data_IF_887753247910
#
_entry.id   IF_887753247910
#
_cell.length_a   1.000
_cell.length_b   1.000
_cell.length_c   1.000
_cell.angle_alpha   90.00
_cell.angle_beta   90.00
_cell.angle_gamma   90.00
#
_symmetry.space_group_name_H-M   'P 1'
#
loop_
_entity.id
_entity.type
_entity.pdbx_description
1 polymer ?
#
# COMPACT_ATOMS: atom_id res chain seq x y z
N UNK A 1 -23.39 8.89 14.69
CA UNK A 1 -23.95 10.17 13.94
C UNK A 1 -23.17 10.22 12.26
N UNK A 2 -23.84 10.70 11.66
CA UNK A 2 -23.20 10.34 10.29
C UNK A 2 -22.49 11.84 9.98
N UNK A 3 -21.06 11.47 10.10
CA UNK A 3 -19.63 12.97 10.23
C UNK A 3 -20.38 13.69 8.51
N UNK A 4 -20.16 14.54 9.00
CA UNK A 4 -20.36 15.87 8.23
C UNK A 4 -18.78 15.88 7.01
N UNK A 5 -19.09 15.67 5.85
CA UNK A 5 -18.13 15.39 5.42
C UNK A 5 -18.05 16.39 4.16
N UNK A 6 -18.95 17.40 4.06
CA UNK A 6 -18.58 18.37 3.10
C UNK A 6 -17.49 19.27 3.60
N UNK A 7 -16.35 19.68 2.83
CA UNK A 7 -15.46 20.90 2.59
C UNK A 7 -15.04 21.72 1.59
N UNK A 8 -14.69 22.65 2.30
CA UNK A 8 -14.36 23.92 1.04
C UNK A 8 -13.20 24.50 1.37
N UNK A 9 -12.53 24.36 0.34
CA UNK A 9 -11.05 23.71 -0.24
C UNK A 9 -10.39 25.17 0.01
N UNK A 10 -9.59 25.85 0.71
CA UNK A 10 -8.95 27.32 1.24
C UNK A 10 -7.39 27.58 0.39
N UNK A 11 -6.96 26.63 0.78
CA UNK A 11 -5.38 26.14 0.45
C UNK A 11 -4.79 24.97 -0.21
N UNK A 12 -3.78 25.03 -0.77
CA UNK A 12 -3.21 23.70 -1.07
C UNK A 12 -1.45 23.93 -1.14
N UNK A 13 -1.27 23.16 -0.32
CA UNK A 13 0.59 23.29 -0.53
C UNK A 13 1.17 21.54 -1.01
N UNK A 14 2.18 21.70 -1.97
CA UNK A 14 2.59 21.13 -1.74
C UNK A 14 4.62 20.83 -1.46
N UNK A 15 4.93 19.51 -0.86
CA UNK A 15 6.18 19.79 -0.69
C UNK A 15 7.04 18.57 -1.39
N UNK A 16 8.35 18.41 -1.64
CA UNK A 16 9.30 17.09 -2.01
C UNK A 16 10.01 17.48 -1.07
N UNK A 17 10.18 15.95 -0.44
CA UNK A 17 11.56 16.04 0.01
C UNK A 17 12.45 14.55 -0.66
N UNK A 18 13.53 14.48 -0.32
CA UNK A 18 14.71 13.23 -0.42
C UNK A 18 15.49 13.31 -0.28
N UNK A 19 15.61 11.51 0.62
CA UNK A 19 16.77 11.52 1.50
C UNK A 19 17.81 10.30 0.89
N UNK A 20 18.89 10.71 0.71
CA UNK A 20 19.62 9.91 -0.23
C UNK A 20 20.17 8.43 0.90
N UNK A 21 20.17 7.63 0.26
CA UNK A 21 20.35 6.39 1.12
C UNK A 21 21.78 5.88 0.84
N UNK A 22 22.17 4.45 1.64
CA UNK A 22 24.08 4.47 1.89
C UNK A 22 23.67 2.97 0.80
N UNK A 23 21.95 2.10 1.36
CA UNK A 23 22.19 0.74 0.62
C UNK A 23 20.69 1.25 -0.25
N UNK A 24 21.42 0.86 -1.72
CA UNK A 24 20.06 0.90 -2.36
C UNK A 24 19.25 0.44 -2.40
N UNK A 25 17.97 0.36 -2.85
CA UNK A 25 16.66 -0.72 -2.79
C UNK A 25 16.48 -1.19 -4.19
N UNK A 26 17.04 -2.25 -4.67
CA UNK A 26 16.86 -3.46 -5.83
C UNK A 26 15.63 -3.78 -5.84
N UNK A 27 14.78 -3.68 -7.36
CA UNK A 27 14.22 -4.50 -7.68
C UNK A 27 14.43 -5.01 -8.78
N UNK A 28 13.37 -5.73 -9.87
CA UNK A 28 13.54 -6.40 -10.88
C UNK A 28 13.68 -5.80 -12.18
N UNK A 29 13.05 -4.26 -11.96
CA UNK A 29 13.31 -3.29 -12.90
C UNK A 29 13.76 -2.29 -12.35
N UNK A 30 14.47 -1.93 -11.43
CA UNK A 30 15.20 -0.89 -11.16
C UNK A 30 15.63 -0.56 -9.62
N UNK A 31 16.70 0.37 -9.82
CA UNK A 31 17.37 0.61 -8.47
C UNK A 31 17.29 2.36 -7.88
N UNK A 32 16.57 2.08 -6.85
CA UNK A 32 16.24 3.38 -6.15
C UNK A 32 17.43 3.59 -5.33
N UNK A 33 18.09 4.98 -5.25
CA UNK A 33 18.97 5.80 -4.78
C UNK A 33 18.98 6.45 -3.50
N UNK A 34 17.57 7.06 -3.41
CA UNK A 34 17.41 8.02 -2.85
C UNK A 34 15.71 7.27 -1.77
N UNK A 35 14.95 8.39 -1.10
CA UNK A 35 13.90 8.39 -0.66
C UNK A 35 12.81 9.36 -1.06
N UNK A 36 12.41 9.72 -2.02
CA UNK A 36 11.49 10.46 -2.26
C UNK A 36 10.40 10.34 -1.76
N UNK A 37 9.68 11.55 -1.32
CA UNK A 37 8.59 11.85 -0.60
C UNK A 37 7.75 13.05 -1.14
N UNK A 38 6.82 12.97 -1.72
CA UNK A 38 5.72 14.15 -1.92
C UNK A 38 4.38 14.30 -1.33
N UNK A 39 4.53 15.37 -0.20
CA UNK A 39 3.64 15.74 0.44
C UNK A 39 2.18 16.97 -0.04
N UNK A 40 0.78 16.47 0.25
CA UNK A 40 -0.19 17.41 0.01
C UNK A 40 -0.43 17.62 1.46
N UNK A 41 -0.51 19.13 1.48
CA UNK A 41 -1.32 19.91 3.01
C UNK A 41 -2.65 20.51 2.01
N UNK A 42 -3.37 20.17 2.50
CA UNK A 42 -5.22 21.04 2.28
C UNK A 42 -5.90 21.51 3.50
N UNK A 43 -5.79 22.59 3.86
CA UNK A 43 -6.38 23.88 4.27
C UNK A 43 -7.57 24.13 3.95
N UNK A 44 -8.61 23.92 4.68
CA UNK A 44 -9.75 24.83 4.93
C UNK A 44 -10.31 26.12 5.07
N UNK A 45 -11.24 26.49 5.04
CA UNK A 45 -11.77 28.32 5.13
C UNK A 45 -11.54 28.35 7.00
N UNK A 46 -11.42 27.00 7.86
CA UNK A 46 -11.49 27.02 9.11
C UNK A 46 -10.03 27.18 9.79
N UNK A 47 -9.23 26.54 8.44
CA UNK A 47 -7.81 26.53 9.32
C UNK A 47 -7.04 25.07 9.28
N UNK A 48 -8.42 23.94 9.49
CA UNK A 48 -8.00 22.74 9.56
C UNK A 48 -7.29 22.36 8.41
N UNK A 49 -6.56 21.33 8.97
CA UNK A 49 -5.37 20.92 7.73
C UNK A 49 -5.36 19.19 7.39
N UNK A 50 -5.51 18.71 6.29
CA UNK A 50 -5.61 17.24 6.44
C UNK A 50 -4.29 17.35 5.18
N UNK A 51 -3.67 15.68 5.93
CA UNK A 51 -2.08 15.85 4.91
C UNK A 51 -2.52 14.40 3.96
N UNK A 52 -1.95 14.27 3.17
CA UNK A 52 -1.94 12.98 2.18
C UNK A 52 -0.42 13.01 1.56
N UNK A 53 0.14 12.15 0.76
CA UNK A 53 1.33 11.87 0.00
C UNK A 53 1.07 10.92 -1.48
N UNK A 54 1.84 11.44 -2.44
CA UNK A 54 1.85 11.14 -3.63
C UNK A 54 2.94 10.26 -3.86
N UNK A 55 2.36 8.70 -3.89
CA UNK A 55 3.58 7.64 -5.05
C UNK A 55 4.47 7.87 -5.65
N UNK A 56 5.74 8.28 -5.46
CA UNK A 56 6.77 8.94 -6.34
C UNK A 56 7.95 8.13 -6.30
N UNK A 57 8.05 6.87 -6.19
CA UNK A 57 9.36 6.03 -6.49
C UNK A 57 10.03 6.40 -7.48
N UNK A 58 9.47 5.89 -8.55
CA UNK A 58 9.58 6.15 -10.53
C UNK A 58 9.18 7.05 -11.06
N UNK A 59 9.95 7.44 -12.23
CA UNK A 59 11.17 7.75 -12.13
C UNK A 59 11.80 8.53 -11.27
N UNK A 60 12.67 8.34 -11.21
CA UNK A 60 13.73 8.91 -10.55
C UNK A 60 13.53 10.63 -10.24
N UNK A 61 13.17 10.95 -11.26
CA UNK A 61 12.36 12.92 -11.13
C UNK A 61 11.21 12.70 -11.40
N UNK A 62 10.26 11.29 -10.64
CA UNK A 62 8.89 11.40 -10.47
C UNK A 62 8.67 12.19 -9.52
N UNK A 63 8.87 12.87 -8.64
CA UNK A 63 8.59 12.91 -7.40
C UNK A 63 8.01 14.93 -7.71
N UNK A 64 8.95 15.63 -8.35
CA UNK A 64 8.50 16.85 -8.69
C UNK A 64 7.71 17.07 -9.82
N UNK A 65 8.24 16.04 -10.80
CA UNK A 65 6.97 15.73 -12.14
C UNK A 65 5.41 15.49 -10.99
N UNK A 66 5.00 14.88 -10.11
CA UNK A 66 3.97 14.70 -9.28
C UNK A 66 3.64 15.53 -8.51
N UNK A 67 4.44 17.08 -7.77
CA UNK A 67 4.01 17.56 -7.45
C UNK A 67 3.64 18.72 -7.77
N UNK A 68 4.18 19.08 -9.39
CA UNK A 68 3.93 20.49 -10.56
C UNK A 68 2.75 19.69 -10.80
N UNK A 69 1.78 18.18 -11.21
CA UNK A 69 0.91 18.04 -11.78
C UNK A 69 -0.17 18.47 -10.28
N UNK A 70 0.11 17.87 -9.62
CA UNK A 70 -1.01 18.76 -8.02
C UNK A 70 -0.97 20.47 -8.62
N UNK A 71 -0.12 20.75 -8.29
CA UNK A 71 -0.05 22.30 -8.26
C UNK A 71 -0.14 22.74 -9.64
N UNK A 72 -0.36 22.51 -10.95
CA UNK A 72 -0.85 23.32 -11.85
C UNK A 72 -2.31 22.71 -12.62
N UNK A 73 -2.58 21.26 -12.23
CA UNK A 73 -3.49 20.92 -12.60
C UNK A 73 -4.17 20.75 -11.76
N UNK A 74 -4.50 19.99 -10.69
CA UNK A 74 -5.32 19.84 -9.51
C UNK A 74 -5.53 21.05 -9.05
N UNK A 75 -4.71 22.16 -8.62
CA UNK A 75 -4.69 23.33 -7.18
C UNK A 75 -6.22 23.51 -8.28
N UNK A 76 -6.17 24.25 -10.08
CA UNK A 76 -7.11 24.96 -9.82
C UNK A 76 -8.32 24.62 -10.01
N UNK A 77 -8.80 23.43 -10.37
CA UNK A 77 -9.84 22.92 -9.64
C UNK A 77 -10.40 22.57 -8.49
N UNK A 78 -9.80 23.46 -7.03
CA UNK A 78 -10.09 22.92 -6.36
C UNK A 78 -10.31 24.56 -5.42
N UNK A 79 -9.66 25.45 -5.84
CA UNK A 79 -8.75 26.35 -5.38
C UNK A 79 -10.53 27.52 -4.99
N UNK A 80 -10.60 27.70 -3.59
CA UNK A 80 -11.65 28.38 -3.01
C UNK A 80 -13.05 27.50 -3.38
N UNK A 81 -13.14 26.13 -3.85
CA UNK A 81 -14.41 25.31 -4.06
C UNK A 81 -14.73 24.37 -3.13
N UNK A 82 -16.25 24.53 -2.88
CA UNK A 82 -16.94 23.52 -1.94
C UNK A 82 -17.34 22.16 -2.55
N UNK A 83 -16.81 21.16 -1.51
CA UNK A 83 -17.42 19.75 -2.29
C UNK A 83 -18.50 19.13 -1.24
N UNK A 84 -19.29 18.41 -1.67
CA UNK A 84 -20.38 17.80 -0.73
C UNK A 84 -19.36 16.36 0.52
N UNK A 85 -18.15 16.03 -0.29
CA UNK A 85 -17.59 14.89 0.04
C UNK A 85 -16.04 14.57 -0.66
N UNK A 86 -15.08 14.43 -0.19
CA UNK A 86 -14.00 14.05 -0.50
C UNK A 86 -13.71 13.42 -1.48
N UNK A 87 -15.31 12.02 -1.16
CA UNK A 87 -15.73 11.23 -2.43
C UNK A 87 -16.06 12.39 -4.47
N UNK A 88 -16.44 13.07 -3.91
CA UNK A 88 -17.02 14.09 -5.19
C UNK A 88 -15.98 15.11 -5.43
N UNK A 89 -14.95 15.42 -4.87
CA UNK A 89 -13.46 16.12 -5.06
C UNK A 89 -12.72 14.94 -6.18
N UNK A 90 -12.75 13.77 -5.90
CA UNK A 90 -12.21 12.90 -6.17
C UNK A 90 -12.74 12.60 -7.60
N UNK A 91 -13.93 12.23 -7.83
CA UNK A 91 -15.17 11.89 -9.00
C UNK A 91 -14.38 13.22 -9.91
N UNK A 92 -14.45 14.24 -9.60
CA UNK A 92 -14.55 15.41 -10.22
C UNK A 92 -13.01 15.74 -10.73
N UNK A 93 -11.93 15.94 -10.07
CA UNK A 93 -10.65 15.96 -10.68
C UNK A 93 -10.45 14.29 -11.41
N UNK A 94 -10.99 13.88 -11.36
CA UNK A 94 -10.86 12.23 -12.26
C UNK A 94 -11.00 12.15 -13.54
N UNK A 95 -12.54 12.76 -13.30
CA UNK A 95 -13.35 13.03 -14.46
C UNK A 95 -12.77 14.01 -15.47
N UNK A 96 -11.84 15.51 -14.64
CA UNK A 96 -11.66 16.03 -15.32
C UNK A 96 -10.06 16.23 -16.04
N UNK A 97 -9.41 15.04 -15.35
CA UNK A 97 -7.94 14.61 -15.94
C UNK A 97 -8.11 13.55 -16.96
N UNK A 98 -9.27 12.94 -17.29
CA UNK A 98 -9.06 11.64 -17.67
C UNK A 98 -8.82 11.59 -19.15
N UNK A 99 -9.38 12.66 -20.14
CA UNK A 99 -8.68 12.92 -21.77
C UNK A 99 -6.94 13.24 -20.91
N UNK A 100 -6.77 14.66 -20.35
CA UNK A 100 -5.83 14.82 -20.15
C UNK A 100 -4.43 13.74 -20.03
N UNK A 101 -4.89 12.70 -19.11
CA UNK A 101 -4.38 10.96 -19.02
C UNK A 101 -3.59 10.54 -20.03
N UNK A 102 -4.86 10.55 -21.61
CA UNK A 102 -5.02 10.18 -22.65
C UNK A 102 -3.53 10.96 -23.40
N UNK A 103 -4.12 11.86 -23.53
CA UNK A 103 -3.10 13.05 -24.30
C UNK A 103 -1.38 12.89 -24.00
N UNK A 104 -1.26 13.18 -22.65
CA UNK A 104 0.35 12.92 -22.39
C UNK A 104 0.68 11.37 -22.05
N UNK A 105 0.01 10.36 -21.91
CA UNK A 105 0.36 9.34 -21.72
C UNK A 105 0.69 8.73 -20.87
N UNK A 106 0.57 9.84 -19.23
CA UNK A 106 0.54 9.82 -18.00
C UNK A 106 -0.87 9.25 -17.24
N UNK A 107 -1.38 8.10 -17.32
CA UNK A 107 -2.51 8.34 -16.64
C UNK A 107 -1.87 7.56 -15.03
N UNK A 108 -1.22 7.09 -14.82
CA UNK A 108 -0.12 6.77 -13.62
C UNK A 108 0.12 7.84 -13.15
N UNK A 109 0.89 8.62 -13.01
CA UNK A 109 1.29 10.38 -12.51
C UNK A 109 0.18 10.45 -12.42
N UNK A 110 -0.94 10.83 -13.10
CA UNK A 110 -1.86 11.99 -12.93
C UNK A 110 -3.01 11.16 -11.83
N UNK A 111 -2.93 9.69 -11.65
CA UNK A 111 -4.27 8.83 -11.17
C UNK A 111 -2.80 9.38 -9.18
N UNK A 112 -1.68 9.19 -9.50
CA UNK A 112 -1.56 9.15 -8.16
C UNK A 112 -1.36 10.72 -7.56
N UNK A 113 -1.18 11.58 -8.64
CA UNK A 113 -1.51 12.95 -8.09
C UNK A 113 -2.76 13.09 -7.36
N UNK A 114 -4.09 12.55 -8.06
CA UNK A 114 -5.34 13.20 -7.50
C UNK A 114 -5.49 11.58 -6.43
N UNK A 115 -4.93 11.06 -5.99
CA UNK A 115 -4.55 9.84 -4.87
C UNK A 115 -3.98 10.54 -3.65
N UNK A 116 -3.17 11.60 -3.90
CA UNK A 116 -2.32 12.12 -3.10
C UNK A 116 -3.21 13.32 -2.16
N UNK A 117 -4.34 13.76 -2.83
CA UNK A 117 -4.92 14.96 -3.00
C UNK A 117 -6.51 14.20 -2.22
N UNK A 118 -6.89 13.36 -2.43
CA UNK A 118 -7.81 12.26 -2.13
C UNK A 118 -7.70 11.97 -0.50
N UNK A 119 -6.38 11.45 -0.41
CA UNK A 119 -5.74 11.30 1.32
C UNK A 119 -6.12 12.55 1.77
N UNK A 120 -5.31 13.82 1.91
CA UNK A 120 -5.38 15.05 2.59
C UNK A 120 -7.07 15.09 2.81
N UNK A 121 -7.94 15.25 1.51
CA UNK A 121 -8.91 15.81 1.95
C UNK A 121 -10.11 14.57 2.90
N UNK A 122 -9.51 13.28 2.83
CA UNK A 122 -10.28 12.37 3.90
C UNK A 122 -9.57 12.65 5.35
N UNK A 123 -7.91 13.08 5.40
CA UNK A 123 -7.16 13.17 6.63
C UNK A 123 -8.27 14.55 7.13
N UNK A 124 -8.33 15.63 6.50
CA UNK A 124 -8.76 16.70 6.91
C UNK A 124 -10.56 16.80 7.48
N UNK A 125 -11.05 15.75 7.08
CA UNK A 125 -12.73 15.32 7.78
C UNK A 125 -12.80 14.65 8.56
N UNK A 126 -11.57 13.94 8.69
CA UNK A 126 -11.64 13.56 9.88
C UNK A 126 -11.09 13.72 10.98
N UNK A 127 -9.84 14.81 10.60
CA UNK A 127 -9.35 15.99 11.82
C UNK A 127 -10.60 16.73 12.52
N UNK A 128 -11.50 17.60 10.95
CA UNK A 128 -12.53 18.09 11.66
C UNK A 128 -14.25 17.71 12.18
N UNK A 129 -13.95 15.85 12.39
CA UNK A 129 -14.66 15.37 12.85
C UNK A 129 -14.49 14.89 14.23
N UNK A 130 -13.28 15.43 14.64
CA UNK A 130 -12.51 14.80 16.37
C UNK A 130 -12.47 13.46 15.94
N UNK A 131 -12.48 12.84 14.88
CA UNK A 131 -12.23 11.17 14.45
C UNK A 131 -11.45 10.88 14.59
N UNK A 132 -10.71 9.53 14.69
CA UNK A 132 -9.46 8.68 13.84
C UNK A 132 -9.62 8.65 12.43
N UNK A 133 -8.74 8.36 11.50
CA UNK A 133 -9.38 8.22 9.89
C UNK A 133 -9.94 7.47 9.61
N UNK A 134 -9.48 6.01 10.22
CA UNK A 134 -10.20 4.82 10.16
C UNK A 134 -11.60 4.83 10.88
N UNK A 135 -11.58 5.32 12.16
CA UNK A 135 -13.13 5.43 12.40
C UNK A 135 -14.07 6.24 11.28
N UNK A 136 -13.64 7.69 10.84
CA UNK A 136 -14.29 8.24 10.06
C UNK A 136 -14.85 7.71 8.70
N UNK A 137 -13.68 7.08 8.21
CA UNK A 137 -13.89 5.98 7.09
C UNK A 137 -14.86 4.70 6.85
N UNK A 138 -15.04 4.24 8.31
CA UNK A 138 -15.98 3.25 8.95
C UNK A 138 -17.45 3.87 8.62
N UNK A 139 -17.16 4.86 8.95
CA UNK A 139 -18.84 5.78 9.16
C UNK A 139 -19.11 5.49 7.78
N UNK A 140 -17.91 6.46 6.97
CA UNK A 140 -18.62 6.82 5.67
C UNK A 140 -19.18 5.65 4.65
N UNK A 141 -18.76 4.02 5.28
CA UNK A 141 -18.87 2.53 4.65
C UNK A 141 -20.21 2.46 4.42
N UNK A 142 -20.99 3.21 5.60
CA UNK A 142 -22.59 2.71 6.38
C UNK A 142 -22.43 1.53 7.14
N UNK A 143 -23.00 0.78 7.25
CA UNK A 143 -23.26 -0.24 8.44
C UNK A 143 -22.46 -1.17 8.07
N UNK A 144 -21.40 -1.77 9.25
CA UNK A 144 -20.60 -2.91 8.67
C UNK A 144 -20.82 -3.73 8.11
N UNK A 145 -20.02 -3.98 7.32
CA UNK A 145 -19.68 -5.61 6.66
C UNK A 145 -19.98 -6.34 8.27
N UNK A 146 -21.03 -7.55 8.40
CA UNK A 146 -20.52 -8.08 9.91
C UNK A 146 -20.05 -9.29 9.30
N UNK A 147 -18.33 -9.30 9.66
CA UNK A 147 -17.58 -10.40 9.46
C UNK A 147 -18.08 -11.31 9.80
N UNK A 148 -19.27 -11.71 10.51
CA UNK A 148 -19.79 -13.56 11.22
C UNK A 148 -20.82 -13.66 10.54
N UNK A 149 -20.83 -13.13 8.87
CA UNK A 149 -21.65 -13.84 7.60
C UNK A 149 -20.95 -15.22 7.73
N UNK A 150 -22.12 -16.13 8.94
CA UNK A 150 -21.41 -17.52 8.26
C UNK A 150 -21.42 -18.11 6.90
N UNK A 151 -20.15 -17.87 6.47
CA UNK A 151 -19.86 -18.60 4.79
C UNK A 151 -19.42 -19.92 5.28
N UNK A 152 -20.37 -21.19 5.15
CA UNK A 152 -20.37 -22.69 5.22
C UNK A 152 -18.56 -22.76 4.64
N UNK A 153 -17.73 -23.46 5.08
CA UNK A 153 -16.63 -23.70 4.66
C UNK A 153 -16.57 -25.03 3.45
N UNK A 154 -17.50 -25.70 3.69
CA UNK A 154 -17.53 -27.32 3.20
C UNK A 154 -17.46 -27.27 1.90
N UNK A 155 -17.24 -26.73 0.72
CA UNK A 155 -16.90 -26.86 -0.62
C UNK A 155 -15.71 -25.99 -0.77
N UNK A 156 -14.65 -25.96 -0.17
CA UNK A 156 -13.75 -25.42 -0.61
C UNK A 156 -12.21 -26.09 -0.79
N UNK A 157 -11.89 -26.07 -2.09
CA UNK A 157 -10.14 -26.62 -2.59
C UNK A 157 -9.39 -26.34 -1.74
N UNK A 158 -8.97 -27.49 -0.79
CA UNK A 158 -7.77 -27.68 0.30
C UNK A 158 -6.28 -26.84 -0.27
N UNK A 159 -6.80 -25.41 -0.66
CA UNK A 159 -5.44 -24.44 -1.04
C UNK A 159 -5.62 -23.02 -0.66
N UNK A 160 -7.09 -23.54 -0.22
CA UNK A 160 -7.60 -22.28 0.51
C UNK A 160 -6.45 -21.62 1.29
N UNK A 161 -5.91 -20.75 1.84
CA UNK A 161 -5.41 -20.19 2.98
C UNK A 161 -5.70 -21.00 4.54
N UNK A 162 -5.29 -21.42 5.21
CA UNK A 162 -5.91 -21.83 6.25
C UNK A 162 -6.93 -20.39 7.18
N UNK A 163 -8.25 -20.70 7.31
CA UNK A 163 -8.59 -20.09 7.77
C UNK A 163 -8.73 -20.17 9.41
N UNK A 164 -7.57 -20.03 10.03
CA UNK A 164 -7.14 -19.84 11.40
C UNK A 164 -8.27 -18.82 12.02
N UNK A 165 -8.90 -19.69 12.53
CA UNK A 165 -9.91 -19.18 13.42
C UNK A 165 -9.27 -18.13 14.55
N UNK A 166 -8.15 -18.66 14.35
CA UNK A 166 -7.53 -17.17 15.63
C UNK A 166 -7.12 -15.93 15.21
N UNK A 167 -7.32 -15.63 14.06
CA UNK A 167 -6.98 -13.96 13.38
C UNK A 167 -8.30 -13.24 12.88
N UNK A 168 -9.07 -13.68 13.69
CA UNK A 168 -10.04 -12.18 14.12
C UNK A 168 -9.30 -11.51 14.60
N UNK A 169 -8.89 -10.37 13.75
CA UNK A 169 -8.38 -9.03 14.17
C UNK A 169 -9.46 -8.19 14.48
N UNK A 170 -10.01 -7.73 15.83
CA UNK A 170 -10.67 -6.90 15.71
C UNK A 170 -10.16 -5.81 15.68
N UNK A 171 -10.39 -5.31 14.26
CA UNK A 171 -9.85 -3.53 14.12
C UNK A 171 -10.95 -2.81 14.54
N UNK A 172 -11.65 -3.20 15.31
CA UNK A 172 -12.34 -2.39 16.12
C UNK A 172 -11.68 -1.22 17.10
N UNK A 173 -10.30 -1.68 17.50
CA UNK A 173 -9.66 -1.02 18.67
C UNK A 173 -8.18 0.00 17.93
N UNK A 174 -8.00 -0.35 16.35
CA UNK A 174 -6.90 0.69 15.84
C UNK A 174 -5.77 -0.49 16.09
N UNK A 175 -5.27 -1.52 16.13
CA UNK A 175 -4.59 -2.55 15.89
C UNK A 175 -5.01 -3.70 14.68
N UNK A 176 -3.78 -3.16 14.22
CA UNK A 176 -3.51 -4.25 12.79
C UNK A 176 -2.16 -4.94 12.93
N UNK A 177 -2.28 -5.89 11.84
CA UNK A 177 -1.26 -6.79 11.63
C UNK A 177 -0.17 -6.39 10.41
N UNK A 178 0.90 -6.65 10.49
CA UNK A 178 1.99 -5.85 9.53
C UNK A 178 2.81 -6.89 9.00
N UNK A 179 3.77 -6.71 8.31
CA UNK A 179 5.22 -7.21 7.55
C UNK A 179 5.96 -6.76 6.98
N UNK A 180 7.12 -7.16 7.41
CA UNK A 180 8.22 -6.37 6.67
C UNK A 180 8.77 -6.56 5.57
N UNK A 181 8.46 -5.77 4.73
CA UNK A 181 9.08 -5.92 3.19
C UNK A 181 9.74 -5.00 2.20
N UNK A 182 10.31 -5.65 1.53
CA UNK A 182 11.35 -4.53 0.40
C UNK A 182 12.92 -5.16 0.50
N UNK A 183 13.03 -6.40 1.42
CA UNK A 183 14.10 -7.39 1.95
C UNK A 183 14.75 -7.44 0.33
N UNK A 184 15.78 -6.71 0.36
CA UNK A 184 16.69 -7.31 -1.36
C UNK A 184 16.96 -9.00 -1.03
N UNK A 185 17.35 -9.53 -2.07
CA UNK A 185 18.05 -10.84 -2.27
C UNK A 185 19.50 -10.39 -1.97
N UNK A 186 20.42 -11.42 -1.48
CA UNK A 186 21.82 -11.71 -1.44
C UNK A 186 22.50 -10.91 -2.55
N UNK A 187 23.90 -10.76 -2.59
CA UNK A 187 25.03 -10.18 -3.72
C UNK A 187 26.36 -10.34 -3.09
N UNK A 188 26.97 -10.46 -4.13
CA UNK A 188 28.37 -10.68 -3.86
C UNK A 188 28.79 -9.32 -3.08
N UNK A 189 28.23 -8.28 -3.16
CA UNK A 189 28.57 -6.73 -2.25
C UNK A 189 28.11 -7.22 -0.79
N UNK A 190 27.13 -7.66 -0.47
CA UNK A 190 26.06 -8.27 0.52
C UNK A 190 25.37 -9.41 0.48
N UNK A 191 26.11 -10.88 0.86
CA UNK A 191 25.95 -12.35 0.75
C UNK A 191 25.00 -12.59 1.97
N UNK A 192 24.94 -11.86 3.17
CA UNK A 192 24.30 -11.79 4.55
C UNK A 192 23.45 -10.95 4.46
N UNK A 193 22.70 -9.64 3.84
CA UNK A 193 22.16 -8.73 3.94
C UNK A 193 20.64 -9.01 4.35
N UNK A 194 20.44 -9.70 3.66
CA UNK A 194 18.78 -10.53 4.01
C UNK A 194 18.59 -11.20 5.05
N UNK A 195 19.60 -11.49 5.68
CA UNK A 195 19.29 -12.33 7.19
C UNK A 195 19.42 -11.29 8.16
N UNK A 196 20.78 -10.48 7.70
CA UNK A 196 21.41 -9.47 8.88
C UNK A 196 19.27 -8.35 8.87
N UNK A 197 19.20 -8.28 7.99
CA UNK A 197 17.88 -7.35 8.04
C UNK A 197 16.82 -7.91 8.54
N UNK A 198 16.62 -9.20 8.09
CA UNK A 198 15.39 -10.26 8.79
C UNK A 198 15.38 -10.17 10.46
N UNK A 199 16.82 -10.59 10.66
CA UNK A 199 17.22 -10.58 12.23
C UNK A 199 16.41 -9.42 13.23
N UNK A 200 17.02 -8.06 12.56
CA UNK A 200 16.67 -6.64 13.24
C UNK A 200 15.61 -6.88 13.03
N UNK A 201 14.86 -6.86 12.01
CA UNK A 201 13.12 -6.88 11.45
C UNK A 201 12.52 -7.20 12.77
N UNK A 202 13.01 -8.90 12.79
CA UNK A 202 12.63 -10.18 13.95
C UNK A 202 12.19 -9.06 15.72
N UNK A 203 14.08 -8.60 15.64
CA UNK A 203 14.38 -8.59 17.33
C UNK A 203 13.05 -6.80 17.43
N UNK A 204 12.98 -6.16 16.45
CA UNK A 204 11.93 -5.03 16.44
C UNK A 204 10.21 -5.72 16.63
N UNK A 205 10.13 -6.84 16.51
CA UNK A 205 8.77 -7.70 16.99
C UNK A 205 8.34 -8.02 15.73
N UNK A 206 8.60 -8.51 14.46
CA UNK A 206 7.79 -8.20 13.15
C UNK A 206 8.08 -10.09 13.09
N UNK A 207 7.00 -10.72 12.57
CA UNK A 207 6.91 -12.08 12.72
C UNK A 207 6.17 -12.72 11.38
N UNK A 208 6.71 -11.45 10.37
CA UNK A 208 5.98 -11.85 8.55
C UNK A 208 7.08 -11.27 8.10
N UNK A 209 7.64 -11.89 7.12
CA UNK A 209 8.82 -11.23 6.25
C UNK A 209 8.10 -11.36 4.33
N UNK A 210 8.63 -10.09 3.40
CA UNK A 210 8.30 -10.29 1.96
C UNK A 210 10.06 -10.06 1.30
N UNK A 211 10.52 -11.14 1.16
CA UNK A 211 11.55 -10.96 0.15
C UNK A 211 11.61 -10.90 -1.43
N UNK A 212 12.41 -10.04 -1.73
CA UNK A 212 12.35 -9.79 -3.22
C UNK A 212 13.10 -10.59 -4.09
N UNK A 213 12.36 -11.18 -5.28
CA UNK A 213 12.69 -12.36 -5.94
C UNK A 213 12.55 -12.07 -7.37
N UNK A 214 13.22 -12.99 -8.44
CA UNK A 214 13.14 -12.71 -9.45
C UNK A 214 14.39 -12.16 -10.44
N UNK A 215 15.26 -12.84 -9.92
CA UNK A 215 16.68 -12.90 -10.17
C UNK A 215 16.98 -14.57 -11.05
N UNK A 216 18.18 -14.44 -10.55
CA UNK A 216 18.75 -16.23 -10.80
C UNK A 216 17.89 -17.20 -9.78
N UNK A 217 17.22 -18.43 -10.54
CA UNK A 217 17.30 -19.31 -9.41
C UNK A 217 17.56 -19.71 -8.42
N UNK A 218 18.57 -19.85 -8.27
CA UNK A 218 20.19 -20.15 -6.94
C UNK A 218 20.28 -19.05 -6.44
N UNK A 219 19.78 -18.04 -7.05
CA UNK A 219 20.08 -16.64 -6.09
C UNK A 219 19.09 -16.73 -5.03
N UNK A 220 17.87 -16.63 -5.62
CA UNK A 220 16.47 -16.59 -5.13
C UNK A 220 16.65 -17.51 -3.92
N UNK A 221 16.62 -19.27 -4.14
CA UNK A 221 16.14 -19.89 -3.62
C UNK A 221 17.46 -19.73 -2.22
N UNK A 222 18.70 -18.97 -2.25
CA UNK A 222 20.05 -19.13 -1.28
C UNK A 222 19.35 -17.98 -0.53
N UNK A 223 18.86 -16.73 -0.76
CA UNK A 223 18.45 -15.69 -0.25
C UNK A 223 17.19 -16.29 0.62
N UNK A 224 16.24 -16.74 0.20
CA UNK A 224 14.85 -17.20 0.83
C UNK A 224 15.49 -17.79 1.90
N UNK A 225 16.06 -19.40 1.58
CA UNK A 225 16.60 -20.06 2.63
C UNK A 225 17.01 -19.13 3.92
N UNK A 226 18.16 -18.25 3.50
CA UNK A 226 18.80 -17.36 4.34
C UNK A 226 17.79 -16.30 5.72
N UNK A 227 16.84 -16.04 4.61
CA UNK A 227 15.03 -15.71 5.34
C UNK A 227 14.59 -16.69 6.05
N UNK A 228 14.39 -17.57 5.74
CA UNK A 228 13.71 -18.72 6.34
C UNK A 228 14.65 -18.87 7.50
N UNK A 229 15.64 -19.31 7.94
CA UNK A 229 16.76 -18.91 9.35
C UNK A 229 16.73 -17.99 10.01
N UNK A 230 16.68 -17.43 9.40
CA UNK A 230 16.79 -16.11 10.31
C UNK A 230 15.36 -15.28 10.88
N UNK A 231 14.44 -15.37 10.09
CA UNK A 231 12.70 -15.43 10.93
C UNK A 231 12.47 -16.46 11.90
N UNK A 232 13.14 -17.65 11.72
CA UNK A 232 13.12 -18.35 12.85
C UNK A 232 11.66 -19.30 12.63
N UNK A 233 11.24 -20.41 13.34
CA UNK A 233 10.25 -21.59 13.53
C UNK A 233 8.81 -20.44 13.49
N UNK A 234 7.74 -20.78 12.83
CA UNK A 234 6.63 -19.70 12.75
C UNK A 234 6.27 -18.85 12.25
N UNK A 235 7.60 -17.89 11.48
CA UNK A 235 7.70 -16.88 11.04
C UNK A 235 6.62 -16.86 9.61
N UNK A 236 5.89 -16.44 9.02
CA UNK A 236 5.52 -15.93 8.02
C UNK A 236 6.05 -15.78 7.08
N UNK A 237 6.61 -16.47 5.89
CA UNK A 237 7.19 -15.74 4.68
C UNK A 237 6.11 -15.86 3.07
N UNK A 238 7.11 -14.68 2.57
CA UNK A 238 5.72 -13.99 1.64
C UNK A 238 7.24 -13.44 0.63
N UNK A 239 7.59 -13.77 -1.19
CA UNK A 239 8.12 -13.52 -2.00
C UNK A 239 7.36 -12.82 -2.85
N UNK A 240 8.31 -11.71 -3.29
CA UNK A 240 7.76 -10.90 -4.17
C UNK A 240 8.44 -10.50 -5.63
N UNK A 241 8.47 -11.01 -6.98
CA UNK A 241 8.94 -11.22 -8.31
C UNK A 241 8.74 -10.07 -8.97
N UNK A 242 8.36 -8.80 -8.48
CA UNK A 242 7.78 -7.88 -8.91
C UNK A 242 8.07 -7.53 -10.79
N UNK A 243 6.55 -8.34 -11.18
CA UNK A 243 6.81 -8.92 -12.57
C UNK A 243 7.65 -9.28 -13.46
N UNK A 244 8.63 -10.13 -12.97
CA UNK A 244 10.26 -10.19 -13.30
C UNK A 244 9.64 -11.17 -14.50
N UNK A 245 8.74 -12.31 -14.19
CA UNK A 245 8.71 -13.65 -15.16
C UNK A 245 7.68 -13.26 -16.53
N UNK A 246 7.88 -14.27 -17.23
CA UNK A 246 6.78 -14.36 -18.62
C UNK A 246 5.98 -15.76 -17.62
N UNK A 247 4.75 -16.08 -18.63
CA UNK A 247 4.19 -17.67 -17.99
C UNK A 247 4.89 -18.54 -17.66
N UNK A 248 5.64 -18.66 -18.98
CA UNK A 248 6.85 -20.02 -19.19
C UNK A 248 7.87 -20.12 -18.17
N UNK A 249 8.53 -18.53 -18.22
CA UNK A 249 9.08 -18.74 -16.81
C UNK A 249 8.99 -18.94 -15.79
N UNK A 250 7.53 -18.12 -15.48
CA UNK A 250 6.65 -17.90 -14.05
C UNK A 250 6.52 -20.03 -13.90
N UNK A 251 5.87 -20.56 -15.15
CA UNK A 251 5.60 -22.25 -14.39
C UNK A 251 6.86 -22.65 -14.37
N UNK A 252 7.70 -22.71 -14.93
CA UNK A 252 9.28 -23.13 -14.62
C UNK A 252 9.80 -22.75 -13.33
N UNK A 253 9.19 -21.68 -12.32
CA UNK A 253 10.04 -21.37 -11.16
C UNK A 253 9.04 -21.57 -10.11
N UNK A 254 7.84 -21.79 -10.55
CA UNK A 254 6.65 -22.31 -9.31
C UNK A 254 7.15 -23.42 -8.57
N UNK A 255 7.73 -24.61 -9.13
CA UNK A 255 8.09 -25.83 -8.03
C UNK A 255 9.04 -25.49 -7.13
N UNK A 256 10.46 -24.74 -7.86
CA UNK A 256 10.86 -24.43 -6.73
C UNK A 256 11.05 -23.67 -5.48
N UNK A 257 9.78 -23.34 -5.08
CA UNK A 257 8.94 -22.49 -4.07
C UNK A 257 8.19 -23.44 -3.22
N UNK A 258 8.07 -24.64 -3.33
CA UNK A 258 6.83 -25.61 -3.03
C UNK A 258 7.26 -26.03 -1.15
N UNK A 259 8.81 -25.95 -0.98
CA UNK A 259 9.17 -26.44 0.12
C UNK A 259 9.18 -25.31 1.55
N UNK A 260 8.88 -24.16 0.88
CA UNK A 260 9.01 -22.76 1.61
C UNK A 260 7.66 -22.76 2.46
N UNK A 261 6.27 -23.32 2.55
CA UNK A 261 5.34 -22.83 3.36
C UNK A 261 5.22 -21.49 2.70
N UNK A 262 5.15 -20.82 1.60
CA UNK A 262 4.99 -19.23 1.65
C UNK A 262 3.68 -18.74 1.23
N UNK A 263 2.90 -18.00 2.42
CA UNK A 263 1.61 -17.51 2.34
C UNK A 263 1.29 -16.66 0.67
N UNK A 264 2.17 -16.15 0.20
CA UNK A 264 1.61 -15.95 -1.29
C UNK A 264 2.68 -15.61 -2.13
N UNK A 265 3.17 -15.45 -3.60
CA UNK A 265 3.80 -15.16 -4.59
C UNK A 265 2.97 -14.25 -5.01
N UNK A 266 3.81 -12.49 -4.88
CA UNK A 266 3.30 -11.34 -5.43
C UNK A 266 3.86 -11.25 -6.49
N UNK A 267 2.93 -10.63 -7.89
CA UNK A 267 3.62 -10.26 -9.15
C UNK A 267 4.26 -11.34 -9.86
N UNK A 268 4.49 -12.46 -9.70
CA UNK A 268 5.12 -13.09 -10.26
C UNK A 268 5.27 -13.09 -11.99
N UNK A 269 4.16 -12.57 -12.71
CA UNK A 269 3.64 -12.12 -13.83
C UNK A 269 3.06 -10.45 -14.08
N UNK A 270 3.73 -10.04 -15.10
CA UNK A 270 3.35 -8.37 -15.77
C UNK A 270 1.89 -7.67 -15.32
N UNK A 271 1.18 -6.84 -14.78
CA UNK A 271 -0.02 -7.10 -14.37
C UNK A 271 -0.92 -7.06 -16.19
N UNK A 272 -0.17 -6.16 -17.16
CA UNK A 272 -0.93 -5.83 -18.28
C UNK A 272 -1.10 -6.97 -18.79
N UNK A 273 -0.47 -8.34 -18.63
CA UNK A 273 -0.80 -9.47 -19.83
C UNK A 273 -2.51 -10.04 -19.01
N UNK A 274 -2.80 -10.67 -19.87
CA UNK A 274 -4.09 -11.50 -19.88
C UNK A 274 -4.31 -12.33 -18.36
N UNK A 275 -5.40 -12.17 -17.99
CA UNK A 275 -5.82 -12.62 -16.68
C UNK A 275 -5.90 -14.32 -16.84
N UNK A 276 -6.12 -14.61 -18.13
CA UNK A 276 -6.03 -15.92 -18.66
C UNK A 276 -4.72 -17.09 -17.89
N UNK A 277 -3.43 -16.06 -18.30
CA UNK A 277 -2.24 -16.37 -17.78
C UNK A 277 -1.66 -16.28 -16.37
N UNK A 278 -2.49 -15.59 -15.73
CA UNK A 278 -2.85 -15.67 -14.14
C UNK A 278 -3.17 -16.98 -13.73
N UNK A 279 -4.63 -17.63 -14.18
CA UNK A 279 -4.92 -18.33 -14.11
C UNK A 279 -4.26 -19.85 -14.14
N UNK A 280 -3.98 -20.24 -15.08
CA UNK A 280 -3.14 -20.90 -15.45
C UNK A 280 -1.90 -20.97 -14.68
N UNK A 281 -1.09 -20.10 -14.02
CA UNK A 281 0.16 -20.15 -13.29
C UNK A 281 -0.72 -20.19 -11.55
N UNK A 282 -2.28 -20.00 -11.31
CA UNK A 282 -2.62 -20.36 -9.98
C UNK A 282 -2.40 -21.80 -10.23
N UNK A 283 -3.13 -22.62 -11.35
CA UNK A 283 -3.70 -23.72 -11.11
C UNK A 283 -1.73 -24.66 -10.67
N UNK A 284 -1.14 -24.14 -10.80
CA UNK A 284 0.42 -24.88 -10.94
C UNK A 284 1.35 -24.07 -9.36
N UNK A 285 0.62 -23.19 -8.79
CA UNK A 285 1.51 -22.11 -7.80
C UNK A 285 1.25 -23.27 -6.63
N UNK A 286 2.59 -23.22 -5.51
CA UNK A 286 2.93 -24.12 -4.37
C UNK A 286 1.85 -22.92 -3.34
N UNK A 287 1.78 -21.88 -3.67
CA UNK A 287 1.47 -20.99 -2.51
C UNK A 287 0.41 -20.18 -3.18
N UNK A 288 -0.93 -19.07 -2.57
CA UNK A 288 -1.27 -18.51 -3.04
C UNK A 288 -0.73 -17.21 -3.77
N UNK A 289 -1.31 -16.88 -5.14
CA UNK A 289 -1.09 -15.82 -5.83
C UNK A 289 -1.61 -14.19 -5.19
N UNK A 290 -0.25 -13.49 -5.01
CA UNK A 290 -0.86 -12.13 -4.88
C UNK A 290 -0.78 -10.73 -5.98
N UNK A 291 -1.82 -9.98 -5.92
CA UNK A 291 -1.47 -8.71 -7.28
C UNK A 291 -2.00 -7.20 -7.01
N UNK A 292 -2.29 -6.48 -7.37
CA UNK A 292 -2.87 -4.80 -7.48
C UNK A 292 -2.02 -3.97 -7.33
N UNK A 293 -1.22 -3.60 -6.60
CA UNK A 293 -0.38 -2.95 -6.78
C UNK A 293 -0.37 -2.03 -7.76
N UNK A 294 -0.32 -2.37 -9.38
CA UNK A 294 -0.18 -2.22 -10.37
C UNK A 294 -1.59 -2.48 -11.63
N UNK A 295 -2.69 -2.51 -10.14
CA UNK A 295 -3.85 -2.48 -10.96
C UNK A 295 -4.74 -1.39 -10.67
N UNK A 296 -5.29 -0.34 -11.76
CA UNK A 296 -5.71 1.09 -11.13
C UNK A 296 -7.23 0.87 -12.51
N UNK A 297 -7.82 1.12 -11.06
CA UNK A 297 -9.53 1.74 -12.03
C UNK A 297 -10.43 0.87 -11.70
N UNK A 298 -11.26 0.96 -11.82
CA UNK A 298 -12.86 0.16 -10.88
C UNK A 298 -12.94 -1.39 -12.23
N UNK A 299 -12.84 -0.90 -13.47
CA UNK A 299 -12.87 -1.97 -14.25
C UNK A 299 -11.73 -2.71 -14.49
N UNK A 300 -10.50 -2.66 -14.16
CA UNK A 300 -9.36 -3.55 -13.69
C UNK A 300 -9.35 -4.30 -12.69
N UNK A 301 -9.92 -3.50 -11.40
CA UNK A 301 -10.14 -4.55 -10.19
C UNK A 301 -11.42 -5.14 -10.35
N UNK A 302 -12.27 -5.03 -11.57
CA UNK A 302 -13.64 -5.69 -11.22
C UNK A 302 -13.38 -7.20 -12.14
N UNK A 303 -12.30 -6.76 -13.27
CA UNK A 303 -11.46 -7.37 -14.14
C UNK A 303 -11.01 -9.06 -12.88
N UNK A 304 -9.46 -8.08 -12.24
CA UNK A 304 -9.29 -8.94 -11.55
C UNK A 304 -9.94 -10.17 -10.55
N UNK A 305 -11.15 -9.22 -9.93
CA UNK A 305 -12.14 -10.35 -9.09
C UNK A 305 -12.69 -11.20 -9.98
N UNK A 306 -13.29 -10.92 -11.13
CA UNK A 306 -13.60 -11.81 -11.97
C UNK A 306 -12.67 -13.12 -12.82
N UNK A 307 -11.57 -12.69 -12.63
CA UNK A 307 -10.56 -13.83 -13.36
C UNK A 307 -10.29 -14.55 -11.49
N UNK A 308 -10.48 -14.39 -10.67
CA UNK A 308 -10.12 -15.30 -9.31
C UNK A 308 -8.79 -16.07 -9.35
N UNK A 309 -8.23 -15.35 -9.46
CA UNK A 309 -6.35 -16.01 -9.93
C UNK A 309 -5.81 -15.96 -8.53
N UNK A 310 -6.03 -14.73 -8.35
CA UNK A 310 -5.38 -14.40 -6.65
C UNK A 310 -6.12 -14.12 -5.37
N UNK A 311 -5.52 -14.61 -4.38
CA UNK A 311 -6.23 -14.99 -2.98
C UNK A 311 -5.95 -13.54 -2.34
N UNK A 312 -4.72 -12.69 -2.43
CA UNK A 312 -4.60 -11.46 -1.71
C UNK A 312 -4.25 -10.30 -2.96
N UNK A 313 -5.29 -9.40 -2.58
CA UNK A 313 -5.07 -8.12 -3.56
C UNK A 313 -4.84 -6.73 -2.90
N UNK A 314 -3.66 -6.08 -3.66
CA UNK A 314 -2.83 -5.52 -2.85
C UNK A 314 -3.34 -3.76 -3.39
N UNK A 315 -4.29 -3.42 -3.37
CA UNK A 315 -4.58 -1.98 -3.74
C UNK A 315 -3.19 -0.79 -3.20
N UNK A 316 -3.07 0.06 -3.83
CA UNK A 316 -1.82 0.80 -2.96
C UNK A 316 -3.22 2.30 -3.12
N UNK A 317 -3.08 3.35 -1.87
CA UNK A 317 -3.76 4.46 -1.87
C UNK A 317 -3.08 5.67 -2.61
N UNK A 318 -1.75 5.43 -2.20
CA UNK A 318 -1.28 6.69 -2.97
C UNK A 318 -0.80 6.32 -4.79
N UNK A 319 -0.78 5.67 -5.25
CA UNK A 319 -0.84 4.81 -5.78
C UNK A 319 -1.92 5.14 -7.47
N UNK A 320 -3.21 4.44 -6.72
CA UNK A 320 -4.88 4.86 -7.05
C UNK A 320 -5.67 5.43 -6.21
N UNK A 321 -6.51 6.34 -6.67
CA UNK A 321 -8.07 5.56 -5.73
C UNK A 321 -8.16 6.96 -4.37
N UNK A 322 -7.11 7.08 -3.80
CA UNK A 322 -7.19 7.08 -2.42
C UNK A 322 -7.46 6.35 -1.54
N UNK A 323 -8.30 7.05 -0.54
CA UNK A 323 -9.42 6.54 0.25
C UNK A 323 -10.70 6.43 -0.88
N UNK A 324 -11.11 7.18 -1.56
CA UNK A 324 -12.57 7.42 -2.30
C UNK A 324 -12.67 6.48 -3.38
N UNK A 325 -11.79 5.83 -4.19
CA UNK A 325 -11.34 4.47 -4.86
C UNK A 325 -11.47 3.54 -4.49
N UNK A 326 -10.41 3.38 -3.36
CA UNK A 326 -10.16 2.24 -2.85
C UNK A 326 -11.42 1.27 -1.75
N UNK A 327 -12.17 2.08 -0.85
CA UNK A 327 -13.13 2.13 -0.31
C UNK A 327 -13.87 0.77 -0.80
N UNK A 328 -14.19 1.17 -2.14
CA UNK A 328 -15.93 0.48 -2.63
C UNK A 328 -14.83 -0.91 -3.24
N UNK A 329 -13.80 -0.85 -3.63
CA UNK A 329 -12.80 -2.04 -3.89
C UNK A 329 -12.62 -2.67 -2.82
N UNK A 330 -12.03 -2.73 -1.81
CA UNK A 330 -11.92 -3.14 -0.70
C UNK A 330 -13.03 -4.18 -0.40
N UNK A 331 -14.45 -3.30 -0.11
CA UNK A 331 -15.47 -4.26 0.53
C UNK A 331 -15.84 -5.34 -0.81
N UNK A 332 -15.46 -4.77 -2.02
CA UNK A 332 -15.97 -6.51 -3.12
C UNK A 332 -15.06 -7.35 -2.78
N UNK A 333 -13.52 -7.26 -2.74
CA UNK A 333 -12.65 -8.12 -2.12
C UNK A 333 -12.72 -8.61 -0.66
N UNK A 334 -12.90 -8.04 -0.10
CA UNK A 334 -13.40 -8.52 1.33
C UNK A 334 -14.72 -9.54 0.74
N UNK A 335 -15.79 -8.86 0.47
CA UNK A 335 -17.27 -10.01 -0.03
C UNK A 335 -16.61 -11.29 -0.98
N UNK A 336 -15.79 -11.12 -1.79
CA UNK A 336 -16.03 -11.93 -2.51
C UNK A 336 -14.29 -13.05 -1.50
N UNK A 337 -14.42 -13.14 -0.54
CA UNK A 337 -13.77 -13.74 0.50
C UNK A 337 -11.99 -13.59 0.47
N UNK A 338 -11.73 -13.22 -0.61
CA UNK A 338 -10.25 -12.68 -0.63
C UNK A 338 -9.53 -11.77 0.38
N UNK A 339 -8.25 -11.66 0.42
CA UNK A 339 -7.33 -10.97 1.42
C UNK A 339 -7.39 -9.68 0.96
N UNK A 340 -7.33 -8.18 1.60
CA UNK A 340 -6.91 -7.27 1.44
C UNK A 340 -5.73 -7.10 2.49
N UNK A 341 -5.06 -6.75 1.52
CA UNK A 341 -3.08 -6.37 2.20
C UNK A 341 -2.96 -5.35 1.29
N UNK A 342 -2.84 -3.81 2.14
CA UNK A 342 -2.77 -2.54 1.33
C UNK A 342 -1.14 -2.76 0.86
N UNK A 343 -0.58 -2.89 -0.30
CA UNK A 343 0.27 -2.13 -0.74
C UNK A 343 1.16 -0.64 -0.16
N UNK A 344 1.93 -0.43 0.25
CA UNK A 344 2.73 0.65 0.38
C UNK A 344 4.07 0.68 0.50
N UNK A 345 4.95 1.49 -0.02
CA UNK A 345 6.60 1.64 0.11
C UNK A 345 6.38 3.28 -0.66
N UNK A 346 6.65 3.77 0.54
CA UNK A 346 6.74 5.68 0.02
C UNK A 346 6.88 5.79 1.76
N UNK A 347 6.54 7.21 1.54
CA UNK A 347 6.58 8.10 3.81
C UNK A 347 5.93 7.43 4.20
N UNK A 348 5.74 8.15 5.46
CA UNK A 348 5.77 7.96 6.58
C UNK A 348 3.64 8.24 6.58
N UNK A 349 3.36 9.38 6.18
CA UNK A 349 2.19 9.41 5.60
C UNK A 349 1.58 9.05 4.86
N UNK A 350 1.35 8.20 3.67
CA UNK A 350 0.85 7.08 2.66
C UNK A 350 0.35 6.01 3.71
N UNK A 351 1.80 5.67 4.22
CA UNK A 351 1.87 4.34 5.22
C UNK A 351 0.96 4.26 6.48
N UNK A 352 0.56 5.88 7.19
CA UNK A 352 -0.83 5.96 7.56
C UNK A 352 -2.17 6.01 7.12
N UNK A 353 -2.25 6.33 6.00
CA UNK A 353 -3.33 6.00 4.96
C UNK A 353 -3.43 4.86 5.45
N UNK A 354 -2.41 3.77 4.76
CA UNK A 354 -2.78 2.52 4.01
C UNK A 354 -3.32 1.60 5.61
N UNK A 355 -2.61 2.05 6.07
CA UNK A 355 -3.10 1.07 7.77
C UNK A 355 -4.64 1.93 8.28
N UNK A 356 -5.11 3.13 8.42
CA UNK A 356 -6.46 3.41 8.64
C UNK A 356 -7.19 2.70 7.74
N UNK A 357 -6.90 2.55 6.35
CA UNK A 357 -8.06 1.93 5.45
C UNK A 357 -8.10 0.21 5.91
N UNK A 358 -6.93 -0.15 6.56
CA UNK A 358 -6.96 -1.56 6.68
C UNK A 358 -7.81 -1.86 7.50
N UNK A 359 -7.68 -0.91 8.94
CA UNK A 359 -8.56 -0.81 10.10
C UNK A 359 -9.71 -0.29 9.77
N UNK A 360 -9.88 -0.03 9.14
CA UNK A 360 -11.43 0.79 8.63
C UNK A 360 -11.92 -0.50 8.15
N UNK A 361 -11.54 -0.96 7.64
CA UNK A 361 -12.41 -2.59 6.53
C UNK A 361 -12.41 -3.43 6.86
N UNK A 362 -11.46 -3.64 8.34
CA UNK A 362 -11.22 -5.25 8.36
C UNK A 362 -10.81 -6.23 7.79
N UNK A 363 -11.00 -7.45 8.45
CA UNK A 363 -10.74 -8.72 7.31
C UNK A 363 -9.77 -9.26 7.68
N UNK A 364 -8.85 -10.21 7.58
CA UNK A 364 -7.33 -10.64 7.71
C UNK A 364 -6.23 -10.80 7.03
N UNK A 365 -5.93 -9.17 6.31
CA UNK A 365 -5.37 -8.34 5.86
C UNK A 365 -4.38 -8.10 7.03
N UNK A 366 -2.62 -8.04 6.48
CA UNK A 366 -1.72 -7.18 6.89
C UNK A 366 -1.01 -5.69 6.39
N UNK A 367 -1.16 -4.80 7.50
CA UNK A 367 -0.32 -3.74 6.63
C UNK A 367 1.27 -3.84 6.20
N UNK A 368 1.64 -3.69 4.51
CA UNK A 368 3.34 -3.55 4.70
C UNK A 368 3.85 -2.37 5.12
N UNK A 369 5.08 -2.71 5.14
CA UNK A 369 5.88 -2.21 5.91
C UNK A 369 7.39 -2.28 5.48
N UNK A 370 7.84 -1.32 4.97
CA UNK A 370 9.57 -1.17 4.42
C UNK A 370 10.45 -1.67 5.22
N UNK A 371 11.06 -2.70 5.14
CA UNK A 371 12.01 -2.64 6.01
C UNK A 371 13.19 -2.24 5.78
N UNK A 372 13.45 -1.65 4.58
CA UNK A 372 14.98 -0.85 4.56
C UNK A 372 14.83 0.77 4.95
N UNK A 373 15.90 1.39 5.23
CA UNK A 373 16.00 2.28 5.87
C UNK A 373 15.44 3.50 5.27
N UNK A 374 14.64 4.37 6.01
CA UNK A 374 13.86 5.35 4.94
C UNK A 374 13.82 6.59 6.35
N UNK A 375 13.96 7.15 6.56
CA UNK A 375 13.76 8.63 7.35
C UNK A 375 12.50 9.37 7.29
N UNK A 376 12.15 9.42 6.26
CA UNK A 376 10.76 10.16 5.78
C UNK A 376 9.76 8.73 5.81
N UNK A 377 9.74 7.55 6.05
CA UNK A 377 8.79 6.65 6.79
C UNK A 377 8.38 6.97 8.16
N UNK A 378 10.27 6.52 8.90
CA UNK A 378 10.15 6.52 10.36
C UNK A 378 9.88 7.80 11.08
N UNK A 379 10.08 9.13 10.55
CA UNK A 379 10.28 9.95 10.94
C UNK A 379 8.71 10.72 11.17
N UNK A 380 7.81 10.20 9.54
CA UNK A 380 6.81 10.86 9.57
C UNK A 380 5.36 9.75 9.58
N UNK A 381 5.88 8.45 10.29
CA UNK A 381 5.04 7.16 10.32
C UNK A 381 4.21 7.39 11.68
N UNK A 382 4.52 7.81 12.77
CA UNK A 382 3.95 8.24 14.09
C UNK A 382 4.45 6.79 15.06
N UNK A 383 2.94 6.24 15.56
CA UNK A 383 2.81 5.02 16.32
C UNK A 383 2.93 3.57 15.37
N UNK A 384 3.19 3.70 14.33
CA UNK A 384 3.23 2.86 13.24
C UNK A 384 4.41 2.39 13.33
N UNK A 385 5.45 3.21 13.42
CA UNK A 385 7.14 3.02 14.12
C UNK A 385 6.88 1.86 14.80
N UNK A 386 6.39 1.75 16.05
CA UNK A 386 6.66 0.41 16.63
C UNK A 386 5.73 -0.91 16.62
N UNK A 387 6.62 -1.74 16.17
CA UNK A 387 5.98 -3.05 15.91
C UNK A 387 5.88 -4.16 17.14
N UNK A 388 4.92 -4.51 17.35
CA UNK A 388 4.93 -5.61 18.95
C UNK A 388 4.21 -6.46 18.49
N UNK A 389 4.82 -8.18 18.25
CA UNK A 389 4.12 -9.21 18.37
C UNK A 389 3.60 -9.26 16.96
N UNK A 390 4.40 -8.29 15.95
CA UNK A 390 3.91 -8.76 14.54
C UNK A 390 2.78 -7.53 14.33
N UNK A 391 2.06 -6.75 14.93
CA UNK A 391 1.69 -5.78 15.18
C UNK A 391 1.56 -4.84 15.17
N UNK A 392 1.09 -3.75 15.07
CA UNK A 392 1.40 -1.92 15.33
C UNK A 392 -0.45 -1.57 16.03
N UNK A 393 0.13 -0.57 16.83
CA UNK A 393 -1.16 0.26 17.10
C UNK A 393 -1.37 1.76 16.79
N UNK A 394 -2.49 1.84 16.02
CA UNK A 394 -2.88 3.33 15.11
C UNK A 394 -2.84 4.31 16.69
N UNK A 395 -2.78 5.39 16.33
CA UNK A 395 -3.24 6.48 17.19
C UNK A 395 -5.02 6.64 17.64
N UNK A 396 -5.47 7.01 18.42
CA UNK A 396 -6.54 7.49 18.28
C UNK A 396 -6.62 8.88 18.58
N UNK A 397 -5.66 9.76 18.06
CA UNK A 397 -6.21 10.80 17.73
C UNK A 397 -6.38 11.63 15.96
N UNK A 398 -7.34 12.82 16.51
CA UNK A 398 -8.13 13.24 15.14
C UNK A 398 -7.19 12.82 13.50
N UNK A 399 -7.72 12.62 12.55
CA UNK A 399 -7.29 11.81 11.30
C UNK A 399 -5.99 11.13 11.34
N UNK A 400 -5.19 11.31 10.71
CA UNK A 400 -4.25 10.03 10.37
C UNK A 400 -2.65 10.25 11.52
N UNK A 401 -3.99 10.82 13.00
CA UNK A 401 -2.74 11.17 14.18
C UNK A 401 -2.06 12.24 14.06
N UNK A 402 -0.86 12.44 14.76
CA UNK A 402 -0.34 13.58 14.81
C UNK A 402 -0.01 14.42 13.85
N UNK A 403 -0.13 15.22 13.25
CA UNK A 403 0.68 16.53 12.52
C UNK A 403 2.05 16.03 12.33
N UNK A 404 2.87 15.90 10.75
CA UNK A 404 3.88 15.67 10.31
C UNK A 404 4.88 16.72 10.83
N UNK A 405 6.11 16.34 11.83
CA UNK A 405 7.26 17.06 12.20
C UNK A 405 7.68 17.33 10.96
N UNK A 406 7.44 18.44 10.27
CA UNK A 406 8.24 18.92 9.23
C UNK A 406 9.43 19.51 9.50
N UNK A 407 9.77 19.81 10.53
CA UNK A 407 10.75 20.32 10.95
C UNK A 407 12.34 19.46 10.63
N UNK A 408 11.92 18.21 11.73
CA UNK A 408 12.52 16.86 11.90
C UNK A 408 13.12 16.95 10.04
N UNK A 409 12.24 17.20 9.10
CA UNK A 409 12.83 16.91 7.50
C UNK A 409 13.42 17.82 6.61
N UNK A 410 13.68 19.42 7.39
CA UNK A 410 13.76 20.66 6.46
C UNK A 410 14.59 20.53 5.48
N UNK A 411 16.11 20.01 5.96
CA UNK A 411 17.24 20.28 5.02
C UNK A 411 16.97 19.01 4.46
N UNK A 412 16.29 18.20 4.07
CA UNK A 412 16.02 17.03 2.93
C UNK A 412 14.75 17.48 1.99
N UNK A 413 14.39 18.77 2.20
CA UNK A 413 12.94 19.50 1.27
C UNK A 413 13.83 19.84 -0.05
N UNK A 414 13.52 19.49 -1.19
CA UNK A 414 13.78 20.11 -2.49
C UNK A 414 13.00 21.11 -3.36
N UNK A 415 11.83 20.94 -3.06
CA UNK A 415 11.20 21.83 -3.61
C UNK A 415 9.54 21.87 -2.82
N UNK A 416 9.07 22.92 -2.61
CA UNK A 416 7.89 23.59 -2.12
C UNK A 416 7.00 24.01 -3.80
N UNK A 417 5.44 24.01 -3.56
CA UNK A 417 4.62 24.68 -4.64
C UNK A 417 3.18 25.34 -3.87
#
# INVERSE_FOLDING_TARGET
MTINTAVRIARLQVRVFRHPIERPVITSFGVMKDRPCVLVCVEDDQGVRGWGEVWCNFPSVGAEHRARLVNSVLWPMLEGRSFASPRQAFAQMSAATAVLAIQSGEPGPLAQAVAGVDLALWDLVARRAGLPLWRALREALGSPVDPTADHDPSEGDQRTVPTAATARHSAANGRIPVYASGINPDSAADPDGPRQLVARRRAEGYTAFKLKIGFEPERDLRSLRGVQEAAGPGADLMVDANQAWDLTTALARMPLFADFGLRWIEEPLRADVPWAHWQILRACSPAPLAAGENVAGDAAFDALLAARAVAVVQPDVAKWGGHSGNLPIVQRVLAAGLRHCPHYLGGGIGLRHAGHLLAATGGTGRLEIDANDNPLRTLLCGSIAQVSAGQVQLEDAPGIGAEPDLDAIREIKTLTL
#
